data_IF_138851128829
#
_entry.id   IF_138851128829
#
_cell.length_a   1.000
_cell.length_b   1.000
_cell.length_c   1.000
_cell.angle_alpha   90.00
_cell.angle_beta   90.00
_cell.angle_gamma   90.00
#
_symmetry.space_group_name_H-M   'P 1'
#
loop_
_entity.id
_entity.type
_entity.pdbx_description
1 polymer ?
#
# COMPACT_ATOMS: atom_id res chain seq x y z
N UNK A 1 -30.75 -2.81 -8.49
CA UNK A 1 -29.95 -1.77 -9.08
C UNK A 1 -29.49 -0.89 -8.69
N UNK A 2 -28.38 -0.74 -7.55
CA UNK A 2 -28.41 0.60 -6.68
C UNK A 2 -27.38 1.34 -8.20
N UNK A 3 -27.68 2.38 -8.24
CA UNK A 3 -26.74 3.26 -8.88
C UNK A 3 -25.51 3.19 -8.39
N UNK A 4 -24.20 3.03 -8.73
CA UNK A 4 -22.73 4.04 -8.27
C UNK A 4 -22.71 5.50 -7.94
N UNK A 5 -22.77 6.04 -6.39
CA UNK A 5 -22.60 6.96 -6.39
C UNK A 5 -21.62 7.93 -6.95
N UNK A 6 -22.63 8.81 -7.98
CA UNK A 6 -21.80 9.84 -8.94
C UNK A 6 -21.18 11.03 -8.64
N UNK A 7 -21.08 11.28 -7.51
CA UNK A 7 -20.32 11.98 -6.68
C UNK A 7 -19.56 11.61 -5.34
N UNK A 8 -18.34 11.94 -4.86
CA UNK A 8 -18.14 11.85 -3.43
C UNK A 8 -18.72 12.21 -2.61
N UNK A 9 -19.78 13.67 -2.49
CA UNK A 9 -21.13 13.71 -2.07
C UNK A 9 -22.17 12.84 -1.67
N UNK A 10 -22.73 12.33 -2.91
CA UNK A 10 -23.52 11.00 -2.87
C UNK A 10 -22.94 9.66 -2.03
N UNK A 11 -21.93 9.56 -2.14
CA UNK A 11 -21.33 8.63 -1.46
C UNK A 11 -21.45 8.98 -0.29
N UNK A 12 -20.52 9.63 0.49
CA UNK A 12 -20.93 10.07 1.85
C UNK A 12 -22.06 10.42 2.37
N UNK A 13 -23.57 10.85 1.67
CA UNK A 13 -24.90 10.99 1.97
C UNK A 13 -25.46 9.26 1.91
N UNK A 14 -24.88 7.81 1.50
CA UNK A 14 -25.31 6.71 1.36
C UNK A 14 -24.36 5.89 2.43
N UNK A 15 -23.55 6.78 3.10
CA UNK A 15 -22.48 6.09 3.97
C UNK A 15 -23.70 4.96 5.24
N UNK A 16 -24.65 6.14 6.06
CA UNK A 16 -25.34 5.24 6.82
C UNK A 16 -26.27 4.10 6.58
N UNK A 17 -26.73 4.12 5.38
CA UNK A 17 -27.25 2.72 4.91
C UNK A 17 -26.25 2.05 4.76
N UNK A 18 -25.16 2.44 4.51
CA UNK A 18 -24.05 1.05 3.97
C UNK A 18 -23.26 0.22 5.22
N UNK A 19 -23.36 0.73 6.63
CA UNK A 19 -22.97 0.52 7.45
C UNK A 19 -23.61 0.27 8.65
N UNK A 20 -23.36 -0.72 9.40
CA UNK A 20 -24.55 -0.69 10.63
C UNK A 20 -23.80 -0.13 11.60
N UNK A 21 -24.42 1.36 12.56
CA UNK A 21 -24.33 2.38 13.78
C UNK A 21 -23.14 1.84 14.57
N UNK A 22 -23.86 0.62 14.71
CA UNK A 22 -23.75 -0.32 16.38
C UNK A 22 -22.21 -0.45 16.19
N UNK A 23 -21.81 -0.87 15.00
CA UNK A 23 -20.44 -1.66 14.71
C UNK A 23 -19.52 -0.74 14.30
N UNK A 24 -19.89 0.51 13.61
CA UNK A 24 -19.11 1.24 13.32
C UNK A 24 -18.57 2.47 14.44
N UNK A 25 -19.75 2.80 15.47
CA UNK A 25 -19.08 2.95 16.81
C UNK A 25 -18.22 2.10 17.46
N UNK A 26 -18.41 0.73 17.59
CA UNK A 26 -17.53 0.22 18.10
C UNK A 26 -15.97 0.43 17.05
N UNK A 27 -16.09 0.18 16.07
CA UNK A 27 -15.28 0.31 15.13
C UNK A 27 -14.23 1.66 16.10
N UNK A 28 -14.63 2.61 15.74
CA UNK A 28 -14.08 3.87 16.45
C UNK A 28 -13.96 4.10 17.72
N UNK A 29 -14.23 3.38 18.91
CA UNK A 29 -13.97 3.10 20.20
C UNK A 29 -12.69 2.30 20.34
N UNK A 30 -12.73 1.36 19.14
CA UNK A 30 -11.32 0.20 19.40
C UNK A 30 -10.15 1.18 18.77
N UNK A 31 -10.24 1.79 17.76
CA UNK A 31 -9.23 2.21 17.29
C UNK A 31 -8.60 3.72 17.86
N UNK A 32 -9.69 4.05 18.44
CA UNK A 32 -9.36 5.45 19.11
C UNK A 32 -8.70 4.78 21.23
N UNK A 33 -8.82 3.87 21.04
CA UNK A 33 -8.51 3.21 22.53
C UNK A 33 -6.66 2.09 21.84
N UNK A 34 -6.64 2.34 20.79
CA UNK A 34 -5.71 1.44 20.07
C UNK A 34 -4.42 2.68 19.97
N UNK A 35 -4.91 3.98 19.68
CA UNK A 35 -4.54 5.11 19.51
C UNK A 35 -4.09 5.31 20.51
N UNK A 36 -4.40 5.65 21.73
CA UNK A 36 -4.35 6.11 22.97
C UNK A 36 -3.47 5.09 23.72
N UNK A 37 -3.45 3.74 23.71
CA UNK A 37 -2.39 2.75 23.93
C UNK A 37 -1.12 2.41 23.10
N UNK A 38 -0.87 3.10 21.86
CA UNK A 38 0.32 3.03 21.08
C UNK A 38 0.21 1.87 19.90
N UNK A 39 0.75 1.80 18.83
CA UNK A 39 1.06 0.54 18.22
C UNK A 39 2.22 -0.03 19.19
N UNK A 40 1.58 -1.75 18.80
CA UNK A 40 2.40 -2.82 19.30
C UNK A 40 3.56 -2.84 18.02
N UNK A 41 4.87 -2.81 18.14
CA UNK A 41 6.18 -3.23 17.93
C UNK A 41 6.26 -4.35 17.66
N UNK A 42 5.84 -5.58 18.23
CA UNK A 42 5.59 -6.98 17.70
C UNK A 42 5.04 -7.27 16.06
N UNK A 43 4.10 -5.90 16.16
CA UNK A 43 3.33 -6.43 14.62
C UNK A 43 4.60 -5.74 13.19
N UNK A 44 5.27 -5.27 13.68
CA UNK A 44 6.27 -4.68 12.61
C UNK A 44 6.99 -6.36 11.89
N UNK A 45 7.26 -6.90 12.51
CA UNK A 45 8.29 -8.19 12.69
C UNK A 45 7.49 -8.75 11.37
N UNK A 46 6.00 -8.79 11.76
CA UNK A 46 5.31 -9.80 11.12
C UNK A 46 4.64 -9.32 9.39
N UNK A 47 5.33 -7.65 9.14
CA UNK A 47 4.97 -7.36 8.24
C UNK A 47 6.27 -7.47 7.02
N UNK A 48 6.12 -8.38 5.89
CA UNK A 48 7.04 -8.42 5.31
C UNK A 48 7.96 -7.69 4.09
N UNK A 49 6.99 -5.69 4.58
CA UNK A 49 7.72 -4.98 4.07
C UNK A 49 8.53 -4.01 4.95
N UNK A 50 8.50 -4.88 6.17
CA UNK A 50 9.37 -3.89 7.38
C UNK A 50 10.54 -5.26 7.91
N UNK A 51 10.81 -6.47 6.93
CA UNK A 51 11.63 -7.17 7.42
C UNK A 51 13.04 -7.00 7.40
N UNK A 52 13.42 -6.13 6.57
CA UNK A 52 14.92 -5.60 7.29
C UNK A 52 15.07 -5.12 8.34
N UNK A 53 16.44 -5.55 8.45
CA UNK A 53 16.83 -4.97 9.77
C UNK A 53 17.23 -3.52 10.02
N UNK A 54 17.11 -2.72 9.16
CA UNK A 54 17.26 -1.18 9.20
C UNK A 54 15.89 -0.60 9.70
N UNK A 55 14.41 -1.39 9.39
CA UNK A 55 13.58 -1.47 10.45
C UNK A 55 13.51 -1.05 11.64
N UNK A 56 14.36 -2.07 12.09
CA UNK A 56 14.58 -2.53 13.86
C UNK A 56 15.74 -1.96 14.61
N UNK A 57 16.59 -1.77 13.56
CA UNK A 57 17.43 -0.46 14.45
C UNK A 57 17.38 0.46 14.34
N UNK A 58 16.83 1.49 14.16
CA UNK A 58 16.41 2.53 14.39
C UNK A 58 14.88 2.94 14.98
N UNK A 59 14.98 3.69 16.42
CA UNK A 59 13.55 3.47 16.87
C UNK A 59 12.39 4.50 16.15
N UNK A 60 12.83 5.64 15.56
CA UNK A 60 11.93 6.34 14.76
C UNK A 60 10.97 5.37 13.49
N UNK A 61 12.38 4.51 12.65
CA UNK A 61 11.57 3.74 11.59
C UNK A 61 10.46 2.62 12.21
N UNK A 62 11.25 2.10 12.90
CA UNK A 62 10.36 1.14 14.04
C UNK A 62 8.90 1.93 14.34
N UNK A 63 8.70 2.88 14.87
CA UNK A 63 7.57 3.48 15.20
C UNK A 63 6.81 3.86 14.46
N UNK A 64 7.39 4.21 13.30
CA UNK A 64 6.90 4.66 11.66
C UNK A 64 6.09 3.24 11.50
N UNK A 65 6.94 2.25 10.90
CA UNK A 65 6.16 0.87 10.71
C UNK A 65 5.00 0.81 11.54
N UNK A 66 4.89 0.77 13.03
CA UNK A 66 4.17 0.00 13.96
C UNK A 66 2.55 1.40 13.81
N UNK A 67 2.66 2.53 13.88
CA UNK A 67 1.67 3.27 13.64
C UNK A 67 1.12 2.68 12.22
N UNK A 68 1.65 3.27 10.76
CA UNK A 68 1.31 2.21 9.77
C UNK A 68 0.64 1.20 10.09
N UNK A 69 0.79 0.28 10.68
CA UNK A 69 0.38 -1.12 11.01
C UNK A 69 -1.31 -1.12 11.75
N UNK A 70 -0.96 -0.09 12.94
CA UNK A 70 -1.68 0.35 13.58
C UNK A 70 -2.92 0.83 12.34
N UNK A 71 -2.51 1.44 11.75
CA UNK A 71 -3.43 2.69 10.98
C UNK A 71 -4.43 1.56 9.88
N UNK A 72 -3.29 0.57 8.79
CA UNK A 72 -3.64 -0.26 8.07
C UNK A 72 -4.85 -1.27 8.59
N UNK A 73 -4.52 -1.59 9.64
CA UNK A 73 -5.51 -2.64 10.38
C UNK A 73 -6.94 -2.25 10.67
N UNK A 74 -7.15 -0.95 11.23
CA UNK A 74 -8.07 -0.65 11.28
C UNK A 74 -9.00 -0.24 10.21
N UNK A 75 -8.17 0.07 9.11
CA UNK A 75 -8.74 0.83 7.98
C UNK A 75 -9.40 -0.62 6.86
N UNK A 76 -8.39 -1.51 7.18
CA UNK A 76 -8.74 -2.74 6.83
C UNK A 76 -10.03 -3.67 6.87
N UNK A 77 -10.53 -3.02 8.16
CA UNK A 77 -11.37 -3.83 9.16
C UNK A 77 -13.03 -2.65 8.28
N UNK A 78 -12.80 -1.52 7.75
CA UNK A 78 -13.86 -1.57 7.18
C UNK A 78 -14.26 -1.66 6.01
N UNK A 79 -13.23 -2.57 5.41
CA UNK A 79 -14.14 -4.03 4.20
C UNK A 79 -15.15 -4.86 4.95
N UNK A 80 -15.21 -5.18 5.79
CA UNK A 80 -16.13 -6.04 6.77
C UNK A 80 -16.92 -5.03 7.00
N UNK A 81 -16.76 -3.98 7.61
CA UNK A 81 -18.07 -3.04 8.02
C UNK A 81 -19.06 -2.78 7.49
N UNK A 82 -18.32 -2.54 5.92
CA UNK A 82 -19.41 -2.15 4.78
C UNK A 82 -20.14 -2.93 3.69
N UNK A 83 -21.40 -2.35 4.12
CA UNK A 83 -22.30 -3.73 3.21
C UNK A 83 -22.38 -3.32 1.75
N UNK A 84 -21.99 -3.90 0.90
CA UNK A 84 -21.98 -3.79 -0.53
C UNK A 84 -22.48 -4.72 -1.22
N UNK A 85 -22.92 -4.71 -2.20
CA UNK A 85 -23.36 -6.18 -3.21
C UNK A 85 -21.90 -6.40 -3.73
N UNK A 86 -21.80 -7.75 -4.38
CA UNK A 86 -20.77 -8.58 -3.84
C UNK A 86 -19.70 -8.18 -4.88
N UNK A 87 -19.87 -7.27 -6.01
CA UNK A 87 -18.77 -6.95 -6.95
C UNK A 87 -18.36 -5.59 -6.45
N UNK A 88 -19.28 -4.80 -6.25
CA UNK A 88 -18.81 -3.34 -5.55
C UNK A 88 -18.01 -3.72 -4.17
N UNK A 89 -18.40 -4.39 -3.20
CA UNK A 89 -17.23 -4.91 -2.30
C UNK A 89 -16.10 -5.29 -2.89
N UNK A 90 -15.87 -6.19 -3.50
CA UNK A 90 -14.84 -6.51 -4.15
C UNK A 90 -13.82 -5.47 -4.89
N UNK A 91 -14.65 -4.16 -5.52
CA UNK A 91 -13.68 -2.98 -5.93
C UNK A 91 -13.22 -2.31 -4.73
N UNK A 92 -14.11 -1.75 -3.81
CA UNK A 92 -14.16 -1.55 -2.82
C UNK A 92 -13.08 -1.82 -2.13
N UNK A 93 -12.65 -3.52 -1.74
CA UNK A 93 -11.69 -4.08 -0.79
C UNK A 93 -10.40 -3.73 -1.52
N UNK A 94 -10.34 -4.05 -2.80
CA UNK A 94 -8.99 -3.78 -3.69
C UNK A 94 -8.45 -2.31 -3.83
N UNK A 95 -9.89 -1.41 -4.05
CA UNK A 95 -9.28 -0.05 -3.89
C UNK A 95 -8.34 0.14 -2.53
N UNK A 96 -8.76 0.02 -1.06
CA UNK A 96 -8.86 0.20 0.05
C UNK A 96 -7.10 -0.40 0.02
N UNK A 97 -7.33 -1.88 -0.10
CA UNK A 97 -5.66 -2.41 -0.10
C UNK A 97 -4.94 -1.76 -1.12
N UNK A 98 -4.87 -1.24 -2.22
CA UNK A 98 -3.76 -0.18 -3.58
C UNK A 98 -3.81 0.68 -2.82
N UNK A 99 -4.71 1.69 -1.08
CA UNK A 99 -4.27 2.49 -1.15
C UNK A 99 -3.63 2.15 -0.05
N UNK A 100 -3.81 1.40 1.33
CA UNK A 100 -3.07 1.53 2.37
C UNK A 100 -1.34 0.93 1.46
N UNK A 101 -1.71 0.40 0.45
CA UNK A 101 -0.27 -0.23 -0.05
C UNK A 101 0.46 1.19 -0.71
N UNK A 102 0.30 1.59 -1.22
CA UNK A 102 0.48 2.96 -1.74
C UNK A 102 0.95 4.10 -0.45
N UNK A 103 0.29 4.00 0.78
CA UNK A 103 0.32 4.86 1.60
C UNK A 103 1.79 4.15 2.39
N UNK A 104 2.23 2.93 2.20
CA UNK A 104 3.44 2.33 3.01
C UNK A 104 4.55 3.29 2.98
N UNK A 105 5.29 3.45 4.17
CA UNK A 105 6.18 4.05 4.34
C UNK A 105 7.45 3.76 3.73
N UNK A 106 7.43 2.24 3.71
CA UNK A 106 8.63 1.57 2.80
C UNK A 106 8.83 2.07 1.05
N UNK A 107 7.27 2.82 1.20
CA UNK A 107 7.61 3.14 -0.89
C UNK A 107 7.93 4.32 -0.55
N UNK A 108 8.31 5.28 0.20
CA UNK A 108 9.44 6.27 0.07
C UNK A 108 10.47 6.40 0.55
N UNK A 109 11.79 7.63 -0.28
CA UNK A 109 13.18 7.15 0.04
C UNK A 109 13.42 7.93 1.46
N UNK A 110 12.47 8.75 1.93
CA UNK A 110 12.89 9.50 2.94
C UNK A 110 12.20 8.40 4.50
N UNK A 111 11.74 7.79 4.21
CA UNK A 111 10.67 7.11 5.00
C UNK A 111 11.53 5.42 5.13
N UNK A 112 11.83 5.24 3.95
CA UNK A 112 12.15 3.50 3.99
C UNK A 112 14.17 3.88 4.36
N UNK A 113 14.24 2.79 5.63
CA UNK A 113 15.52 3.54 6.21
C UNK A 113 16.44 2.34 5.26
N UNK A 114 16.27 1.26 4.27
CA UNK A 114 16.98 0.16 3.85
C UNK A 114 17.48 1.44 2.53
N UNK A 115 16.06 1.81 2.19
CA UNK A 115 16.60 2.74 0.90
C UNK A 115 17.59 3.54 1.09
N UNK A 116 17.83 4.84 2.30
CA UNK A 116 18.56 5.70 3.07
C UNK A 116 19.96 5.34 3.48
N UNK A 117 19.79 3.62 3.72
CA UNK A 117 21.22 3.25 3.91
C UNK A 117 21.79 2.79 2.54
N UNK A 118 21.31 2.23 1.24
CA UNK A 118 22.06 2.40 0.10
C UNK A 118 22.20 3.50 -0.66
N UNK A 119 21.28 4.59 -0.19
CA UNK A 119 21.96 6.28 -0.82
C UNK A 119 23.33 6.15 -0.09
N UNK A 120 23.19 6.19 1.30
CA UNK A 120 24.40 6.54 1.94
C UNK A 120 25.70 5.83 1.11
N UNK A 121 25.80 4.45 1.44
CA UNK A 121 26.83 3.26 1.15
C UNK A 121 26.94 3.71 -0.32
N UNK A 122 26.11 4.26 -1.11
CA UNK A 122 26.34 4.54 -2.79
C UNK A 122 27.03 6.16 -3.08
N UNK A 123 27.17 6.55 -2.12
CA UNK A 123 27.05 8.15 -1.98
C UNK A 123 25.76 9.09 -2.75
N UNK A 124 24.94 8.53 -3.28
CA UNK A 124 24.09 8.99 -3.74
C UNK A 124 23.58 8.56 -5.55
N UNK A 125 24.55 7.46 -5.51
CA UNK A 125 24.89 6.95 -6.79
C UNK A 125 23.28 6.19 -7.04
N UNK A 126 22.73 5.50 -5.93
CA UNK A 126 21.52 4.66 -6.76
C UNK A 126 20.40 5.69 -6.81
N UNK A 127 20.67 6.49 -6.18
CA UNK A 127 19.28 7.48 -6.44
C UNK A 127 19.48 8.28 -8.16
N UNK A 128 20.82 8.43 -8.44
CA UNK A 128 21.11 9.23 -9.45
C UNK A 128 20.14 8.05 -10.96
N UNK A 129 20.66 7.08 -10.25
CA UNK A 129 20.43 5.54 -11.51
C UNK A 129 19.49 5.69 -11.53
N UNK A 130 18.53 5.53 -9.83
CA UNK A 130 17.19 5.56 -10.18
C UNK A 130 16.03 6.64 -11.07
N UNK A 131 16.95 7.74 -10.81
CA UNK A 131 16.24 8.60 -11.47
C UNK A 131 16.45 8.33 -13.24
N UNK A 132 17.72 8.32 -13.50
CA UNK A 132 17.84 8.55 -14.64
C UNK A 132 17.19 6.96 -15.68
N UNK A 133 16.85 6.08 -14.93
CA UNK A 133 15.61 4.93 -15.33
C UNK A 133 14.74 5.64 -15.96
N UNK A 134 14.26 5.93 -15.01
CA UNK A 134 12.54 6.86 -14.32
C UNK A 134 12.58 7.59 -16.17
N UNK A 135 13.41 8.49 -16.27
CA UNK A 135 13.66 9.43 -17.26
C UNK A 135 13.52 8.56 -18.54
N UNK A 136 14.44 7.48 -18.47
CA UNK A 136 14.62 6.65 -19.79
C UNK A 136 13.50 6.18 -20.26
N UNK A 137 12.45 5.51 -18.93
CA UNK A 137 11.20 5.19 -18.92
C UNK A 137 10.21 6.07 -19.72
N UNK A 138 9.89 7.21 -19.10
CA UNK A 138 9.33 8.61 -19.63
C UNK A 138 9.88 8.88 -21.38
N UNK A 139 10.96 8.67 -21.73
CA UNK A 139 11.37 8.77 -22.68
C UNK A 139 10.30 7.93 -23.79
N UNK A 140 10.56 6.69 -23.66
CA UNK A 140 10.28 5.38 -24.71
C UNK A 140 8.59 5.21 -23.82
N UNK A 141 8.12 5.91 -23.02
CA UNK A 141 6.63 5.67 -22.71
C UNK A 141 6.14 4.17 -22.21
N UNK A 142 7.00 3.83 -21.90
CA UNK A 142 6.94 2.29 -21.01
C UNK A 142 7.66 2.11 -20.01
N UNK A 143 7.87 1.24 -18.79
CA UNK A 143 8.21 0.79 -18.20
C UNK A 143 9.14 -0.26 -18.31
N UNK A 144 10.22 -0.22 -18.00
CA UNK A 144 11.25 -1.19 -18.30
C UNK A 144 11.83 -2.10 -16.99
N UNK A 145 10.83 -3.22 -16.93
CA UNK A 145 11.00 -4.14 -15.99
C UNK A 145 12.06 -4.81 -16.25
N UNK A 146 11.77 -5.48 -17.44
CA UNK A 146 12.40 -6.65 -17.88
C UNK A 146 13.30 -6.39 -18.81
N UNK A 147 14.36 -7.16 -19.22
CA UNK A 147 15.61 -6.79 -20.32
C UNK A 147 14.36 -7.74 -21.53
N UNK A 148 13.58 -6.74 -22.08
CA UNK A 148 12.51 -7.83 -23.10
C UNK A 148 14.09 -8.38 -24.39
N UNK A 149 15.25 -7.88 -24.30
CA UNK A 149 16.00 -8.39 -25.92
C UNK A 149 16.61 -9.84 -25.53
N UNK A 150 16.57 -10.28 -23.72
CA UNK A 150 16.67 -11.86 -24.12
C UNK A 150 15.59 -12.35 -24.83
N UNK A 151 14.58 -12.19 -24.92
CA UNK A 151 13.06 -12.83 -25.62
C UNK A 151 13.25 -13.10 -26.79
N UNK A 152 13.18 -14.32 -27.42
CA UNK A 152 13.32 -13.89 -28.70
C UNK A 152 11.80 -15.20 -29.33
N UNK A 153 10.61 -14.88 -29.72
CA UNK A 153 9.55 -15.30 -29.97
C UNK A 153 10.21 -16.95 -31.20
N UNK A 154 9.69 -18.02 -30.92
CA UNK A 154 9.69 -19.19 -31.51
C UNK A 154 11.35 -19.86 -30.57
N UNK A 155 11.77 -19.32 -29.90
CA UNK A 155 13.39 -19.52 -29.41
C UNK A 155 13.24 -19.91 -28.07
N UNK A 156 12.97 -19.00 -27.49
CA UNK A 156 12.72 -19.16 -26.26
C UNK A 156 11.15 -18.52 -25.21
N UNK A 157 10.12 -18.21 -26.03
CA UNK A 157 8.72 -17.56 -26.02
C UNK A 157 8.09 -18.21 -26.91
N UNK A 158 7.10 -19.30 -26.18
CA UNK A 158 6.11 -19.75 -27.09
C UNK A 158 4.95 -19.40 -27.97
N UNK A 159 4.85 -19.40 -28.94
CA UNK A 159 3.78 -18.58 -29.72
C UNK A 159 2.70 -19.33 -29.36
N UNK A 160 1.72 -18.74 -29.16
CA UNK A 160 -0.05 -19.71 -29.11
C UNK A 160 -0.81 -19.19 -30.69
N UNK A 161 -1.16 -19.94 -31.19
CA UNK A 161 -2.11 -19.48 -32.24
C UNK A 161 -3.13 -19.59 -31.59
N UNK A 162 -3.40 -18.07 -32.23
CA UNK A 162 -5.11 -17.48 -31.83
C UNK A 162 -5.97 -18.07 -32.69
#
# INVERSE_FOLDING_TARGET
MSAMPSSASDFFSQLPALIDPEQFLQWQRDYLQDIMSGPKREAVAADRRFGDAHWHSNAVFTQMAAWYGLHAQHIDQLKSLVHLPKHEQQQFAFALDQWLAALSPSNYLLTNPEALALAQATGGESISKGIANLLSDLQKGKISQADDSVFTVGKNVATTAG
#
